data_IF_989305349038
#
_entry.id   IF_989305349038
#
_cell.length_a   1.000
_cell.length_b   1.000
_cell.length_c   1.000
_cell.angle_alpha   90.00
_cell.angle_beta   90.00
_cell.angle_gamma   90.00
#
_symmetry.space_group_name_H-M   'P 1'
#
loop_
_entity.id
_entity.type
_entity.pdbx_description
1 polymer ?
#
# COMPACT_ATOMS: atom_id res chain seq x y z
N UNK A 1 -14.50 0.75 18.37
CA UNK A 1 -15.60 0.70 17.28
C UNK A 1 -16.16 1.81 16.49
N UNK A 2 -16.24 3.22 17.19
CA UNK A 2 -16.50 4.07 16.69
C UNK A 2 -15.38 4.51 15.40
N UNK A 3 -13.94 4.14 15.45
CA UNK A 3 -13.15 4.61 14.54
C UNK A 3 -13.08 3.20 13.06
N UNK A 4 -13.29 1.49 13.33
CA UNK A 4 -13.38 1.06 12.09
C UNK A 4 -14.43 1.42 11.78
N UNK A 5 -15.71 1.42 11.97
CA UNK A 5 -17.56 1.80 11.90
C UNK A 5 -17.14 2.96 10.83
N UNK A 6 -16.57 3.88 11.56
CA UNK A 6 -16.32 5.25 10.72
C UNK A 6 -15.29 4.98 9.65
N UNK A 7 -14.29 4.46 9.29
CA UNK A 7 -13.84 4.30 8.40
C UNK A 7 -14.09 3.08 7.87
N UNK A 8 -15.31 2.04 7.70
CA UNK A 8 -16.33 1.55 6.90
C UNK A 8 -16.91 2.25 6.07
N UNK A 9 -17.80 3.94 6.94
CA UNK A 9 -18.69 4.61 6.32
C UNK A 9 -17.92 5.15 5.87
N UNK A 10 -16.49 6.07 5.87
CA UNK A 10 -16.01 6.74 5.11
C UNK A 10 -15.84 5.87 4.09
N UNK A 11 -14.78 4.79 3.80
CA UNK A 11 -14.98 4.24 2.39
C UNK A 11 -16.15 3.54 1.66
N UNK A 12 -17.33 3.38 2.11
CA UNK A 12 -18.75 3.07 1.75
C UNK A 12 -18.98 4.78 1.28
N UNK A 13 -19.18 5.45 1.77
CA UNK A 13 -19.27 7.40 1.25
C UNK A 13 -18.94 7.42 -0.05
N UNK A 14 -17.38 7.00 0.08
CA UNK A 14 -16.59 7.51 -1.36
C UNK A 14 -17.10 6.52 -2.54
N UNK A 15 -17.17 5.37 -1.86
CA UNK A 15 -17.67 4.16 -2.73
C UNK A 15 -18.58 4.96 -3.49
N UNK A 16 -20.03 5.18 -2.56
CA UNK A 16 -20.87 5.93 -3.26
C UNK A 16 -20.90 7.18 -4.05
N UNK A 17 -20.42 8.07 -3.59
CA UNK A 17 -20.01 9.14 -4.31
C UNK A 17 -19.31 8.96 -5.42
N UNK A 18 -18.44 8.14 -5.79
CA UNK A 18 -17.74 7.59 -7.05
C UNK A 18 -18.95 6.85 -8.13
N UNK A 19 -19.76 6.39 -7.81
CA UNK A 19 -21.21 5.46 -7.81
C UNK A 19 -21.75 6.89 -8.73
N UNK A 20 -22.14 8.00 -8.07
CA UNK A 20 -22.72 9.50 -8.30
C UNK A 20 -22.38 9.77 -9.51
N UNK A 21 -20.60 9.81 -9.30
CA UNK A 21 -20.02 10.69 -10.69
C UNK A 21 -19.80 9.52 -12.12
N UNK A 22 -19.54 8.45 -12.13
CA UNK A 22 -19.84 7.27 -12.67
C UNK A 22 -21.33 7.32 -13.43
N UNK A 23 -22.05 7.26 -12.66
CA UNK A 23 -23.83 7.65 -13.46
C UNK A 23 -24.39 8.88 -14.13
N UNK A 24 -23.16 10.26 -13.60
CA UNK A 24 -23.23 11.43 -14.08
C UNK A 24 -22.22 11.47 -15.39
N UNK A 25 -21.23 10.37 -15.91
CA UNK A 25 -20.85 10.36 -17.02
C UNK A 25 -21.40 10.17 -18.09
N UNK A 26 -21.42 11.26 -19.24
CA UNK A 26 -22.68 10.86 -20.16
C UNK A 26 -22.32 9.68 -20.91
N UNK A 27 -22.86 8.31 -21.37
CA UNK A 27 -23.00 6.91 -21.97
C UNK A 27 -22.79 7.82 -23.24
N UNK A 28 -21.87 7.34 -23.87
CA UNK A 28 -21.73 7.63 -24.92
C UNK A 28 -19.70 6.50 -25.04
N UNK A 29 -20.00 5.57 -24.89
CA UNK A 29 -19.05 4.36 -25.10
C UNK A 29 -20.39 2.93 -25.07
N UNK A 30 -21.19 2.95 -26.30
CA UNK A 30 -21.73 1.72 -26.57
C UNK A 30 -21.00 1.17 -27.67
N UNK A 31 -20.56 -0.48 -27.24
CA UNK A 31 -20.02 -1.17 -28.31
C UNK A 31 -20.62 -1.17 -29.41
N UNK A 32 -19.53 -1.70 -30.67
CA UNK A 32 -19.77 -2.62 -31.88
C UNK A 32 -19.39 -1.65 -33.18
N UNK A 33 -18.12 -2.28 -33.42
CA UNK A 33 -17.56 -2.44 -34.90
C UNK A 33 -16.27 -1.44 -35.01
N UNK A 34 -15.38 -1.86 -35.58
CA UNK A 34 -14.18 -1.22 -36.25
C UNK A 34 -14.77 -0.20 -37.01
N UNK A 35 -14.30 0.41 -37.37
CA UNK A 35 -14.16 1.44 -38.78
C UNK A 35 -13.03 1.21 -39.39
N UNK A 36 -12.51 0.53 -40.73
CA UNK A 36 -11.69 0.55 -41.43
C UNK A 36 -10.99 2.63 -41.75
N UNK A 37 -10.46 3.02 -41.04
CA UNK A 37 -10.15 4.62 -41.58
C UNK A 37 -8.47 4.12 -41.15
N UNK A 38 -7.61 3.19 -40.99
CA UNK A 38 -6.66 3.39 -40.91
C UNK A 38 -5.75 3.34 -42.41
N UNK A 39 -5.93 4.44 -43.34
CA UNK A 39 -5.55 4.26 -44.77
C UNK A 39 -5.45 6.21 -44.58
N UNK A 40 -3.82 6.71 -44.78
CA UNK A 40 -4.46 8.10 -45.34
C UNK A 40 -4.26 8.98 -44.23
N UNK A 41 -3.93 9.76 -43.77
CA UNK A 41 -3.38 11.18 -43.13
C UNK A 41 -1.80 11.58 -43.42
N UNK A 42 -1.88 12.22 -44.78
CA UNK A 42 -0.11 12.40 -44.64
C UNK A 42 0.12 14.05 -43.53
N UNK A 43 1.03 13.63 -43.40
CA UNK A 43 1.74 14.23 -42.30
C UNK A 43 1.49 16.21 -42.66
N UNK A 44 0.77 16.76 -41.68
CA UNK A 44 0.71 18.48 -42.07
C UNK A 44 1.22 19.34 -40.87
N UNK A 45 1.88 20.05 -40.50
CA UNK A 45 2.37 20.83 -39.34
C UNK A 45 1.34 21.49 -38.74
N UNK A 46 0.92 21.27 -38.40
CA UNK A 46 -0.46 21.72 -37.56
C UNK A 46 -0.76 20.27 -36.76
N UNK A 47 -0.74 19.41 -37.24
CA UNK A 47 -0.59 17.89 -36.00
C UNK A 47 0.20 18.13 -35.32
N UNK A 48 2.19 18.30 -35.83
CA UNK A 48 3.14 18.37 -34.65
C UNK A 48 2.39 19.24 -33.15
N UNK A 49 2.05 20.30 -33.54
CA UNK A 49 1.11 21.39 -32.49
C UNK A 49 0.16 20.75 -31.55
N UNK A 50 -0.76 19.77 -32.16
CA UNK A 50 -1.77 19.11 -31.03
C UNK A 50 -1.23 18.49 -30.61
N UNK A 51 -0.51 17.36 -31.22
CA UNK A 51 0.29 16.77 -30.58
C UNK A 51 1.38 16.99 -29.35
N UNK A 52 1.89 17.95 -29.29
CA UNK A 52 2.79 18.06 -28.14
C UNK A 52 2.04 19.25 -27.24
N UNK A 53 0.70 19.68 -27.12
CA UNK A 53 -0.24 19.63 -26.56
C UNK A 53 -0.89 18.74 -25.40
N UNK A 54 -1.08 17.46 -26.53
CA UNK A 54 -1.64 16.28 -25.71
C UNK A 54 -0.50 15.69 -24.87
N UNK A 55 0.73 15.70 -25.19
CA UNK A 55 1.74 15.23 -24.69
C UNK A 55 1.93 16.25 -23.09
N UNK A 56 1.94 17.32 -23.26
CA UNK A 56 2.06 18.12 -22.12
C UNK A 56 0.93 18.08 -21.21
N UNK A 57 -0.08 18.00 -21.57
CA UNK A 57 -1.15 17.17 -20.88
C UNK A 57 -1.32 16.75 -20.22
N UNK A 58 -0.79 15.42 -20.87
CA UNK A 58 -0.86 14.19 -20.45
C UNK A 58 0.19 14.14 -19.38
N UNK A 59 1.32 14.64 -19.17
CA UNK A 59 2.47 14.67 -18.22
C UNK A 59 1.81 15.50 -17.17
N UNK A 60 1.57 16.54 -17.43
CA UNK A 60 1.15 17.17 -15.80
C UNK A 60 -0.09 16.65 -15.16
N UNK A 61 -0.79 16.15 -15.97
CA UNK A 61 -2.24 15.28 -15.69
C UNK A 61 -1.85 13.87 -14.91
N UNK A 62 -0.97 13.19 -15.35
CA UNK A 62 -0.14 12.25 -14.23
C UNK A 62 0.37 12.48 -13.19
N UNK A 63 1.22 13.36 -13.32
CA UNK A 63 1.89 13.81 -12.16
C UNK A 63 0.72 14.47 -11.24
N UNK A 64 0.41 14.98 -11.48
CA UNK A 64 -0.98 15.59 -10.79
C UNK A 64 -1.58 15.09 -9.99
N UNK A 65 -2.29 13.86 -10.70
CA UNK A 65 -2.88 12.63 -10.33
C UNK A 65 -1.60 11.64 -9.52
N UNK A 66 -0.52 11.41 -9.24
CA UNK A 66 0.13 10.70 -8.73
C UNK A 66 0.70 11.30 -7.81
N UNK A 67 0.39 12.72 -7.65
CA UNK A 67 0.47 13.73 -6.33
C UNK A 67 -0.30 13.48 -5.48
N UNK A 68 -1.92 13.38 -6.10
CA UNK A 68 -2.84 13.07 -5.47
C UNK A 68 -3.54 11.54 -4.75
N UNK A 69 -2.65 10.71 -5.09
CA UNK A 69 -2.54 9.42 -4.51
C UNK A 69 -1.66 9.55 -3.51
N UNK A 70 -0.66 9.59 -3.83
CA UNK A 70 0.27 9.29 -2.86
C UNK A 70 0.47 10.82 -1.83
N UNK A 71 -0.32 11.44 -1.48
CA UNK A 71 -0.59 12.21 -0.57
C UNK A 71 -1.74 12.24 0.30
N UNK A 72 -2.39 10.95 -0.90
CA UNK A 72 -3.30 10.07 0.57
C UNK A 72 -3.34 10.36 1.86
N UNK A 73 -1.81 9.24 1.93
CA UNK A 73 -1.01 8.89 2.87
C UNK A 73 -1.35 10.04 4.25
N UNK A 74 -1.06 11.24 3.87
CA UNK A 74 -1.64 12.44 4.93
C UNK A 74 -3.23 12.41 5.37
N UNK A 75 -3.75 11.53 4.45
CA UNK A 75 -5.81 11.56 5.26
C UNK A 75 -5.83 11.02 6.58
N UNK A 76 -4.98 10.10 6.70
CA UNK A 76 -5.16 9.38 8.59
C UNK A 76 -4.43 10.35 9.43
N UNK A 77 -4.07 11.68 9.09
CA UNK A 77 -3.55 12.42 10.17
C UNK A 77 -4.71 13.50 10.47
N UNK A 78 -5.77 13.37 9.47
CA UNK A 78 -7.54 14.41 9.90
C UNK A 78 -7.86 13.54 10.47
N UNK A 79 -8.24 12.14 10.96
CA UNK A 79 -8.65 10.89 11.44
C UNK A 79 -8.44 10.71 12.90
N UNK A 80 -7.26 10.60 12.71
CA UNK A 80 -6.49 10.82 14.21
C UNK A 80 -6.02 11.85 15.07
N UNK A 81 -7.31 12.26 16.33
CA UNK A 81 -7.09 13.35 16.72
C UNK A 81 -5.83 13.64 17.70
N UNK A 82 -5.73 15.06 18.06
CA UNK A 82 -4.39 16.10 18.14
C UNK A 82 -3.51 15.05 19.73
N UNK A 83 -4.38 14.85 19.86
CA UNK A 83 -3.86 14.03 21.48
C UNK A 83 -3.33 12.59 21.63
N UNK A 84 -3.23 12.07 20.07
CA UNK A 84 -2.87 10.64 19.90
C UNK A 84 -1.74 10.22 19.56
N UNK A 85 -0.54 11.12 19.49
CA UNK A 85 0.80 11.07 18.80
C UNK A 85 1.71 10.38 20.12
N UNK A 86 1.49 11.10 21.29
CA UNK A 86 2.52 10.59 22.55
C UNK A 86 1.75 10.02 23.51
N UNK A 87 -0.01 10.18 24.06
CA UNK A 87 -0.39 9.53 24.56
C UNK A 87 -0.80 8.13 24.45
N UNK A 88 -0.75 7.53 23.78
CA UNK A 88 -1.09 6.51 22.77
C UNK A 88 -0.59 4.98 23.98
N UNK A 89 0.99 5.25 23.86
CA UNK A 89 1.58 3.91 24.56
C UNK A 89 1.13 4.42 26.25
N UNK A 90 0.70 5.10 27.01
CA UNK A 90 0.32 6.01 28.45
C UNK A 90 -1.05 5.02 28.65
N UNK A 91 -2.27 5.47 27.59
CA UNK A 91 -3.64 5.33 28.32
C UNK A 91 -4.19 3.79 27.34
N UNK A 92 -4.49 3.56 28.16
CA UNK A 92 -5.47 2.23 28.49
C UNK A 92 -6.64 1.99 26.96
N UNK A 93 -7.26 3.18 26.69
CA UNK A 93 -8.08 3.39 25.48
C UNK A 93 -7.07 3.29 24.20
N UNK A 94 -6.26 4.11 24.18
CA UNK A 94 -5.43 4.47 22.98
C UNK A 94 -5.06 2.90 22.57
N UNK A 95 -4.07 2.41 23.63
CA UNK A 95 -3.85 0.55 22.71
C UNK A 95 -4.79 0.22 22.59
N UNK A 96 -5.76 0.45 22.80
CA UNK A 96 -6.93 -0.53 22.26
C UNK A 96 -8.07 0.14 20.80
N UNK A 97 -7.55 0.99 20.64
CA UNK A 97 -8.05 1.51 19.76
C UNK A 97 -6.78 1.63 18.59
N UNK A 98 -5.45 1.57 18.93
CA UNK A 98 -4.97 1.23 17.76
C UNK A 98 -4.70 0.03 17.44
N UNK A 99 -4.89 -1.24 18.66
CA UNK A 99 -5.01 -2.44 18.16
C UNK A 99 -6.22 -2.97 17.14
N UNK A 100 -7.10 -2.15 17.19
CA UNK A 100 -8.23 -2.13 16.21
C UNK A 100 -7.86 -1.88 15.05
N UNK A 101 -7.39 -0.78 14.70
CA UNK A 101 -6.77 0.00 13.51
C UNK A 101 -5.38 -1.20 13.22
N UNK A 102 -4.93 -1.86 13.63
CA UNK A 102 -3.67 -2.69 13.12
C UNK A 102 -4.50 -4.13 12.99
N UNK A 103 -5.85 -4.22 13.48
CA UNK A 103 -6.90 -5.71 12.89
C UNK A 103 -6.98 -4.91 11.63
N UNK A 104 -7.65 -3.59 11.75
CA UNK A 104 -8.20 -3.39 10.29
C UNK A 104 -7.21 -3.47 9.21
N UNK A 105 -5.46 -3.08 9.52
CA UNK A 105 -4.98 -3.03 8.58
C UNK A 105 -4.52 -4.11 8.27
N UNK A 106 -4.54 -4.90 8.70
CA UNK A 106 -4.20 -7.36 8.78
C UNK A 106 -5.30 -7.14 7.75
N UNK A 107 -6.53 -6.87 7.65
CA UNK A 107 -7.52 -7.14 6.74
C UNK A 107 -7.51 -6.66 5.49
N UNK A 108 -7.04 -5.66 5.78
CA UNK A 108 -7.09 -4.66 4.51
C UNK A 108 -5.55 -5.03 3.57
N UNK A 109 -4.62 -5.09 4.27
CA UNK A 109 -3.28 -5.56 3.25
C UNK A 109 -3.83 -7.11 2.84
N UNK A 110 -4.34 -7.88 3.53
CA UNK A 110 -4.45 -9.48 3.01
C UNK A 110 -5.70 -9.41 2.24
N UNK A 111 -6.85 -8.34 2.40
CA UNK A 111 -7.85 -7.87 1.00
C UNK A 111 -7.21 -8.06 -0.13
N UNK A 112 -6.04 -6.96 -0.04
CA UNK A 112 -5.48 -6.32 -0.96
C UNK A 112 -4.40 -7.18 -1.67
N UNK A 113 -3.89 -8.13 -1.35
CA UNK A 113 -2.61 -9.04 -1.73
C UNK A 113 -3.77 -9.77 -2.71
N UNK A 114 -4.32 -11.00 -1.80
CA UNK A 114 -5.98 -11.81 -2.16
C UNK A 114 -6.90 -11.46 -3.24
N UNK A 115 -7.11 -10.22 -3.50
CA UNK A 115 -8.52 -9.68 -4.24
C UNK A 115 -7.75 -8.72 -4.92
N UNK A 116 -6.81 -8.00 -4.96
CA UNK A 116 -6.22 -7.36 -5.99
C UNK A 116 -5.44 -7.55 -6.58
N UNK A 117 -3.92 -7.49 -6.07
CA UNK A 117 -2.75 -7.83 -6.35
C UNK A 117 -2.62 -8.60 -7.08
N UNK A 118 -2.62 -10.39 -6.90
CA UNK A 118 -2.73 -11.25 -7.10
C UNK A 118 -3.72 -11.85 -8.78
N UNK A 119 -4.60 -11.52 -8.17
CA UNK A 119 -5.71 -11.77 -9.65
C UNK A 119 -4.92 -11.07 -10.74
N UNK A 120 -4.37 -9.52 -9.92
CA UNK A 120 -4.39 -8.52 -11.37
C UNK A 120 -2.84 -9.10 -12.25
N UNK A 121 -1.53 -9.56 -11.09
CA UNK A 121 -0.56 -9.75 -11.53
C UNK A 121 -0.76 -11.51 -12.25
N UNK A 122 -1.59 -12.19 -11.59
CA UNK A 122 -2.22 -12.90 -12.99
C UNK A 122 -2.74 -12.80 -14.25
N UNK A 123 -3.41 -11.82 -14.42
CA UNK A 123 -4.25 -11.71 -15.56
C UNK A 123 -3.01 -11.38 -16.45
N UNK A 124 -1.91 -10.09 -15.70
CA UNK A 124 -1.13 -9.95 -17.10
C UNK A 124 -0.15 -10.99 -17.26
N UNK A 125 0.43 -12.03 -16.46
CA UNK A 125 1.13 -13.33 -16.76
C UNK A 125 0.71 -14.08 -17.65
N UNK A 126 -0.56 -14.09 -17.97
CA UNK A 126 -1.70 -15.06 -18.88
C UNK A 126 -1.54 -14.40 -20.04
N UNK A 127 -1.06 -13.32 -20.17
CA UNK A 127 -1.00 -12.29 -21.42
C UNK A 127 0.03 -12.59 -22.33
N UNK A 128 1.39 -12.74 -21.57
CA UNK A 128 2.66 -12.55 -22.22
C UNK A 128 2.88 -14.55 -21.95
N UNK A 129 2.67 -15.13 -21.66
CA UNK A 129 2.96 -16.36 -21.69
C UNK A 129 2.12 -17.62 -22.30
N UNK A 130 2.82 -17.88 -23.23
CA UNK A 130 2.00 -18.94 -24.23
C UNK A 130 1.99 -20.41 -23.22
N UNK A 131 2.50 -20.77 -22.26
CA UNK A 131 2.41 -21.75 -21.90
C UNK A 131 1.83 -21.18 -19.42
N UNK A 132 0.49 -21.65 -19.74
CA UNK A 132 0.10 -20.90 -18.29
C UNK A 132 0.74 -21.80 -17.39
N UNK A 133 1.27 -23.22 -17.09
CA UNK A 133 1.84 -23.15 -16.31
C UNK A 133 2.95 -22.74 -15.72
N UNK A 134 4.00 -22.57 -16.47
CA UNK A 134 5.10 -21.44 -16.70
C UNK A 134 4.57 -20.36 -15.80
N UNK A 135 4.07 -19.50 -16.37
CA UNK A 135 3.56 -18.80 -16.07
C UNK A 135 2.63 -18.61 -14.34
N UNK A 136 2.27 -19.44 -14.15
CA UNK A 136 1.46 -19.71 -12.55
C UNK A 136 3.02 -20.06 -11.69
N UNK A 137 3.82 -20.43 -12.12
CA UNK A 137 5.44 -20.66 -11.22
C UNK A 137 5.87 -20.04 -11.52
N UNK A 138 6.12 -18.77 -12.26
CA UNK A 138 6.99 -17.51 -12.21
C UNK A 138 6.47 -16.83 -11.32
N UNK A 139 4.81 -16.82 -10.99
CA UNK A 139 4.08 -15.47 -10.64
C UNK A 139 4.20 -16.22 -9.09
N UNK A 140 4.43 -17.30 -8.99
CA UNK A 140 4.45 -18.27 -7.33
C UNK A 140 6.15 -17.67 -7.02
N UNK A 141 6.68 -17.84 -7.98
CA UNK A 141 8.64 -17.74 -7.62
C UNK A 141 8.82 -15.80 -6.97
N UNK A 142 7.94 -15.24 -7.47
CA UNK A 142 7.91 -13.85 -7.37
C UNK A 142 7.55 -13.15 -6.25
N UNK A 143 6.14 -13.83 -5.42
CA UNK A 143 5.28 -13.71 -4.77
C UNK A 143 6.74 -14.45 -3.70
N UNK A 144 6.96 -15.41 -3.53
CA UNK A 144 7.77 -15.92 -2.64
C UNK A 144 9.32 -15.65 -2.16
N UNK A 145 9.86 -14.97 -3.61
CA UNK A 145 11.27 -13.86 -3.43
C UNK A 145 10.82 -12.51 -2.59
N UNK A 146 9.34 -11.92 -2.78
CA UNK A 146 9.09 -10.78 -1.99
C UNK A 146 9.01 -10.97 -0.57
N UNK A 147 8.42 -12.15 0.13
CA UNK A 147 8.31 -12.71 1.11
C UNK A 147 9.78 -12.74 2.07
N UNK A 148 10.62 -13.90 1.44
CA UNK A 148 11.62 -14.03 1.57
C UNK A 148 12.65 -12.92 1.68
N UNK A 149 12.58 -11.52 0.89
CA UNK A 149 13.66 -10.62 0.84
C UNK A 149 12.94 -9.99 1.82
N UNK A 150 11.81 -9.90 2.59
CA UNK A 150 11.27 -8.74 3.46
C UNK A 150 12.05 -9.90 4.77
N UNK A 151 11.40 -10.84 5.01
CA UNK A 151 12.02 -11.92 5.96
C UNK A 151 13.35 -11.62 6.56
N UNK A 152 14.49 -11.50 5.17
CA UNK A 152 15.65 -11.64 4.85
C UNK A 152 16.16 -9.89 5.60
N UNK A 153 15.22 -8.25 4.81
CA UNK A 153 15.45 -7.61 5.66
C UNK A 153 15.55 -7.42 7.40
N UNK A 154 14.05 -7.95 7.40
CA UNK A 154 13.53 -8.24 8.82
C UNK A 154 14.40 -8.19 9.80
N UNK A 155 15.21 -9.85 9.74
CA UNK A 155 16.48 -10.35 10.29
C UNK A 155 17.28 -9.59 9.88
N UNK A 156 18.31 -8.98 8.86
CA UNK A 156 19.21 -8.12 8.79
C UNK A 156 19.10 -6.53 9.86
N UNK A 157 18.00 -6.01 9.47
CA UNK A 157 17.60 -4.99 10.74
C UNK A 157 17.87 -5.35 11.75
N UNK A 158 16.82 -6.09 12.42
CA UNK A 158 17.36 -7.03 13.78
C UNK A 158 18.17 -7.12 14.20
N UNK A 159 19.39 -7.96 13.43
CA UNK A 159 20.81 -8.17 13.66
C UNK A 159 21.61 -6.90 13.77
N UNK A 160 21.63 -6.14 13.20
CA UNK A 160 21.79 -4.72 13.13
C UNK A 160 21.78 -4.37 14.42
N UNK A 161 20.82 -4.38 15.03
CA UNK A 161 19.97 -3.25 15.88
C UNK A 161 20.83 -4.19 17.11
N UNK A 162 20.96 -5.63 17.10
CA UNK A 162 21.51 -6.30 18.21
C UNK A 162 23.16 -5.64 18.58
N UNK A 163 23.28 -5.21 17.56
CA UNK A 163 25.12 -5.21 17.91
C UNK A 163 25.37 -3.51 18.80
N UNK A 164 24.53 -2.47 18.58
CA UNK A 164 24.92 -1.42 19.29
C UNK A 164 24.88 -1.32 20.67
N UNK A 165 24.02 -2.63 21.29
CA UNK A 165 24.32 -2.60 22.54
C UNK A 165 25.52 -3.04 23.68
N UNK A 166 26.20 -3.92 22.84
CA UNK A 166 27.55 -4.27 23.28
C UNK A 166 28.58 -3.36 23.31
N UNK A 167 28.53 -2.23 23.09
CA UNK A 167 29.77 -1.41 23.58
C UNK A 167 29.48 -0.54 23.94
N UNK A 168 28.52 -0.59 25.02
CA UNK A 168 28.35 0.69 25.93
C UNK A 168 28.25 0.05 27.16
N UNK A 169 28.15 -1.39 27.41
CA UNK A 169 28.23 -2.00 28.77
C UNK A 169 29.26 -2.46 29.35
N UNK A 170 30.76 -2.31 28.63
CA UNK A 170 31.90 -2.80 29.26
C UNK A 170 32.82 -1.59 30.11
N UNK A 171 31.70 -0.62 30.48
CA UNK A 171 32.62 -0.22 31.74
C UNK A 171 31.88 0.27 32.47
N UNK A 172 32.30 0.30 33.66
CA UNK A 172 31.68 0.16 34.82
C UNK A 172 30.87 -0.80 35.35
N UNK A 173 31.11 -2.33 35.86
CA UNK A 173 31.02 -2.46 37.77
C UNK A 173 31.22 -3.35 38.05
N UNK A 174 32.21 -3.27 39.39
CA UNK A 174 32.97 -3.79 40.24
C UNK A 174 32.26 -4.65 41.22
N UNK A 175 33.14 -5.43 41.71
CA UNK A 175 32.12 -6.97 42.20
C UNK A 175 31.16 -6.90 43.68
N UNK A 176 30.02 -7.06 43.50
CA UNK A 176 29.18 -7.76 44.80
C UNK A 176 28.22 -8.00 45.12
N UNK A 177 27.74 -9.32 45.16
CA UNK A 177 26.04 -9.33 45.44
C UNK A 177 24.91 -10.62 44.96
N UNK A 178 24.52 -11.63 45.64
CA UNK A 178 23.95 -12.56 45.31
C UNK A 178 22.50 -12.80 44.83
N UNK A 179 21.90 -13.66 44.00
CA UNK A 179 20.89 -14.12 43.90
C UNK A 179 20.15 -12.72 43.47
N UNK A 180 18.63 -13.27 42.50
CA UNK A 180 18.04 -14.08 42.15
C UNK A 180 17.06 -14.25 40.61
N UNK A 181 17.01 -15.04 40.15
CA UNK A 181 16.38 -15.57 39.04
C UNK A 181 15.26 -15.23 38.90
N UNK A 182 15.13 -14.06 37.74
CA UNK A 182 13.49 -14.45 37.27
C UNK A 182 13.86 -13.70 35.38
N UNK A 183 13.65 -15.23 34.59
CA UNK A 183 13.72 -15.18 33.54
C UNK A 183 11.93 -14.24 33.12
N UNK A 184 11.90 -13.41 32.36
CA UNK A 184 10.73 -12.83 32.47
C UNK A 184 11.38 -12.57 31.23
N UNK A 185 10.82 -13.07 29.83
CA UNK A 185 10.26 -13.25 28.36
C UNK A 185 9.59 -11.48 28.04
N UNK A 186 11.38 -10.89 27.60
CA UNK A 186 10.99 -9.57 27.33
C UNK A 186 10.02 -9.55 25.90
N UNK A 187 8.76 -9.10 26.83
CA UNK A 187 7.90 -8.52 25.44
C UNK A 187 8.98 -7.38 24.55
N UNK A 188 8.44 -7.87 23.15
CA UNK A 188 9.27 -7.62 22.15
C UNK A 188 10.04 -5.70 22.32
N UNK A 189 11.34 -5.98 21.70
CA UNK A 189 12.24 -4.57 22.16
C UNK A 189 11.67 -3.70 21.40
N UNK A 190 11.32 -2.53 21.88
CA UNK A 190 11.27 -1.06 21.29
C UNK A 190 12.17 -0.89 19.76
N UNK A 191 12.96 -1.76 19.84
CA UNK A 191 13.85 -1.81 18.47
C UNK A 191 13.51 -2.62 17.19
N UNK A 192 12.62 -3.72 17.46
CA UNK A 192 12.11 -4.39 16.56
C UNK A 192 10.77 -4.09 16.25
N UNK A 193 9.99 -3.48 16.82
CA UNK A 193 8.94 -2.71 16.79
C UNK A 193 9.13 -1.42 16.03
N UNK A 194 10.03 -0.97 15.79
CA UNK A 194 10.64 0.64 14.93
C UNK A 194 10.62 -0.28 13.64
N UNK A 195 11.58 -1.61 13.25
CA UNK A 195 11.83 -1.95 12.12
C UNK A 195 10.95 -2.66 11.39
N UNK A 196 9.66 -2.99 12.24
CA UNK A 196 8.25 -3.38 11.14
C UNK A 196 8.03 -2.22 10.52
N UNK A 197 8.02 -0.76 11.06
CA UNK A 197 7.33 0.78 10.56
C UNK A 197 8.44 1.05 9.27
N UNK A 198 10.00 0.59 8.91
CA UNK A 198 10.66 0.96 8.41
C UNK A 198 10.23 -0.39 6.70
N UNK A 199 9.83 -2.05 7.37
CA UNK A 199 9.76 -2.60 6.29
C UNK A 199 8.21 -2.27 5.54
N UNK A 200 7.31 -1.32 6.82
CA UNK A 200 6.13 -1.36 5.97
C UNK A 200 6.03 0.03 5.35
N UNK A 201 7.17 1.31 5.49
CA UNK A 201 7.62 2.26 4.18
C UNK A 201 8.20 1.63 3.20
N UNK A 202 8.97 0.75 3.10
CA UNK A 202 9.24 0.07 1.76
C UNK A 202 8.24 -0.73 1.24
N UNK A 203 7.55 -1.13 1.77
CA UNK A 203 5.95 -2.01 1.17
C UNK A 203 5.54 -0.61 0.31
N UNK A 204 5.09 -0.22 1.30
CA UNK A 204 4.11 1.34 0.81
C UNK A 204 4.82 2.08 -0.34
N UNK A 205 6.11 2.57 -0.57
CA UNK A 205 6.98 2.89 -1.29
C UNK A 205 6.74 2.13 -2.72
N UNK A 206 6.89 0.61 -2.69
CA UNK A 206 6.61 -0.43 -4.00
C UNK A 206 5.17 0.11 -4.57
N UNK A 207 4.51 0.12 -3.93
CA UNK A 207 2.84 0.42 -3.69
C UNK A 207 3.05 1.37 -4.12
N UNK A 208 3.19 2.73 -3.44
CA UNK A 208 2.94 3.99 -4.49
C UNK A 208 3.34 4.15 -6.27
N UNK A 209 4.69 3.59 -5.75
CA UNK A 209 5.97 3.30 -7.16
C UNK A 209 4.37 2.33 -8.51
N UNK A 210 4.11 1.67 -8.07
CA UNK A 210 3.12 0.99 -8.89
C UNK A 210 2.09 1.40 -8.99
N UNK A 211 1.09 2.44 -8.06
CA UNK A 211 0.18 3.34 -8.72
C UNK A 211 0.68 4.70 -9.52
N UNK A 212 1.84 5.02 -9.57
CA UNK A 212 2.30 5.92 -10.07
C UNK A 212 2.68 5.58 -11.58
N UNK A 213 3.15 4.22 -11.98
CA UNK A 213 3.17 4.04 -13.59
C UNK A 213 2.06 3.41 -13.48
N UNK A 214 0.98 2.90 -13.43
CA UNK A 214 -0.26 2.81 -13.42
C UNK A 214 -1.42 3.82 -13.76
N UNK A 215 -1.10 4.93 -13.11
CA UNK A 215 -1.86 6.13 -13.21
C UNK A 215 -1.77 6.65 -14.85
N UNK A 216 -0.20 7.19 -14.57
CA UNK A 216 0.55 7.39 -15.92
C UNK A 216 0.27 6.91 -17.28
N UNK A 217 0.31 5.40 -17.22
CA UNK A 217 0.00 4.58 -18.48
C UNK A 217 -1.02 4.61 -18.62
N UNK A 218 -2.36 4.77 -17.82
CA UNK A 218 -3.69 5.43 -17.77
C UNK A 218 -4.37 6.67 -18.83
N UNK A 219 -3.24 7.98 -18.08
CA UNK A 219 -3.54 8.95 -19.18
C UNK A 219 -2.63 9.39 -20.71
N UNK A 220 -1.72 7.98 -20.62
CA UNK A 220 -1.14 7.76 -21.77
C UNK A 220 -2.36 7.03 -22.85
N UNK A 221 -3.06 6.16 -22.33
CA UNK A 221 -4.39 5.50 -23.23
C UNK A 221 -5.31 6.66 -23.37
N UNK A 222 -5.29 7.12 -22.57
CA UNK A 222 -6.42 8.75 -22.69
C UNK A 222 -7.09 9.13 -21.12
N UNK A 223 -7.20 10.70 -20.96
CA UNK A 223 -7.54 11.12 -19.90
C UNK A 223 -8.43 10.78 -19.19
N UNK A 224 -9.29 10.37 -20.12
CA UNK A 224 -11.05 9.63 -19.08
C UNK A 224 -10.38 8.68 -18.91
N UNK A 225 -9.38 7.32 -18.98
CA UNK A 225 -9.01 6.41 -18.32
C UNK A 225 -8.09 6.30 -17.41
N UNK A 226 -7.27 7.73 -17.76
CA UNK A 226 -6.40 8.48 -16.56
C UNK A 226 -7.41 8.78 -14.94
N UNK A 227 -8.12 9.42 -15.38
CA UNK A 227 -9.13 10.23 -14.52
C UNK A 227 -9.48 8.86 -13.74
N UNK A 228 -10.57 7.41 -14.28
CA UNK A 228 -10.81 6.66 -13.77
C UNK A 228 -10.12 6.00 -12.78
N UNK A 229 -8.93 5.63 -13.41
CA UNK A 229 -7.59 4.98 -12.59
C UNK A 229 -7.44 5.29 -11.19
N UNK A 230 -6.80 7.41 -11.57
CA UNK A 230 -6.56 7.51 -10.33
C UNK A 230 -7.63 7.77 -9.51
N UNK A 231 -8.79 7.82 -9.36
CA UNK A 231 -9.83 7.54 -8.53
C UNK A 231 -10.25 6.01 -8.18
N UNK A 232 -9.95 5.41 -9.06
CA UNK A 232 -9.80 3.69 -8.54
C UNK A 232 -9.08 3.88 -7.45
N UNK A 233 -7.56 3.93 -7.59
CA UNK A 233 -6.22 3.93 -7.04
C UNK A 233 -6.80 5.10 -5.68
N UNK A 234 -7.23 5.91 -5.33
CA UNK A 234 -7.45 6.79 -4.50
C UNK A 234 -8.39 6.07 -3.21
N UNK A 235 -9.32 5.65 -4.50
CA UNK A 235 -10.00 4.86 -3.02
C UNK A 235 -10.05 3.79 -1.92
N UNK A 236 -8.89 2.96 -2.59
CA UNK A 236 -8.08 1.98 -2.44
C UNK A 236 -7.28 1.78 -1.81
N UNK A 237 -6.63 3.38 -1.52
CA UNK A 237 -5.37 3.91 -0.65
C UNK A 237 -5.52 4.55 0.22
N UNK A 238 -6.93 5.00 0.21
CA UNK A 238 -7.16 5.24 1.82
C UNK A 238 -7.38 4.55 3.18
N UNK A 239 -8.04 3.22 2.67
CA UNK A 239 -7.66 2.40 3.66
C UNK A 239 -6.42 1.72 4.15
N UNK A 240 -5.74 1.43 2.64
CA UNK A 240 -4.22 0.94 3.35
C UNK A 240 -3.52 1.86 3.74
N UNK A 241 -3.53 3.28 3.75
CA UNK A 241 -2.83 4.65 3.92
C UNK A 241 -2.98 4.78 5.85
N UNK A 242 -4.15 4.51 6.18
CA UNK A 242 -4.77 4.44 7.46
C UNK A 242 -4.09 2.93 8.12
N UNK A 243 -4.04 2.43 7.36
CA UNK A 243 -3.66 1.18 8.06
C UNK A 243 -1.61 1.20 8.27
N UNK A 244 -1.15 1.56 7.09
CA UNK A 244 0.01 1.49 7.39
C UNK A 244 0.14 2.83 8.55
N UNK A 245 -0.22 4.04 8.63
CA UNK A 245 -0.25 4.98 9.43
C UNK A 245 -0.11 4.16 10.87
N UNK A 246 -1.34 3.50 11.36
CA UNK A 246 -1.69 2.74 12.62
C UNK A 246 0.19 1.85 12.89
N UNK A 247 0.70 1.67 11.75
CA UNK A 247 1.57 0.62 12.38
C UNK A 247 3.04 1.30 12.41
N UNK A 248 3.08 2.49 11.84
CA UNK A 248 4.22 3.76 11.76
C UNK A 248 3.68 4.08 12.81
N UNK A 249 2.23 4.34 13.74
CA UNK A 249 2.66 5.03 15.22
C UNK A 249 2.66 3.76 16.19
N UNK A 250 2.43 2.31 15.83
CA UNK A 250 2.48 0.89 16.31
C UNK A 250 4.06 1.06 16.82
N UNK A 251 5.09 1.66 15.44
CA UNK A 251 6.40 1.07 15.57
C UNK A 251 6.99 2.47 16.10
N UNK A 252 6.84 3.40 16.94
CA UNK A 252 6.91 4.54 17.74
C UNK A 252 7.31 5.98 16.77
N UNK A 253 6.64 6.08 15.51
CA UNK A 253 6.81 7.38 15.40
C UNK A 253 5.58 8.21 15.66
N UNK A 254 5.84 9.38 15.98
CA UNK A 254 5.03 10.37 16.43
C UNK A 254 4.20 10.46 14.99
N UNK A 255 2.92 11.18 15.32
CA UNK A 255 1.83 11.48 13.99
C UNK A 255 2.35 12.26 12.84
N UNK A 256 3.11 13.45 13.42
CA UNK A 256 3.98 14.11 12.87
C UNK A 256 4.83 13.57 11.38
N UNK A 257 6.02 12.33 12.40
CA UNK A 257 6.90 11.63 11.53
C UNK A 257 6.25 10.61 11.06
N UNK A 258 5.50 9.95 11.20
CA UNK A 258 4.15 9.06 10.61
C UNK A 258 3.78 9.57 8.90
N UNK A 259 3.44 11.10 9.21
CA UNK A 259 2.73 11.25 8.02
C UNK A 259 3.75 12.16 7.18
N UNK A 260 5.13 12.61 7.87
CA UNK A 260 6.54 13.02 6.99
C UNK A 260 6.79 11.65 5.98
N UNK A 261 7.04 10.63 7.05
CA UNK A 261 7.41 9.36 6.02
C UNK A 261 6.54 9.07 4.96
N UNK A 262 5.21 8.98 5.00
CA UNK A 262 3.93 8.86 3.98
C UNK A 262 4.44 9.83 2.70
N UNK A 263 4.26 10.87 3.11
CA UNK A 263 4.92 12.18 2.34
C UNK A 263 6.22 11.29 1.27
N UNK A 264 7.36 11.05 2.37
CA UNK A 264 8.22 10.59 1.13
C UNK A 264 7.73 9.53 0.23
N UNK A 265 7.07 8.21 0.66
CA UNK A 265 6.31 7.35 0.19
C UNK A 265 5.69 8.03 -1.47
N UNK A 266 5.17 9.19 -1.37
CA UNK A 266 4.54 9.92 -2.63
C UNK A 266 5.13 10.51 -3.34
N UNK A 267 6.60 10.69 -3.24
CA UNK A 267 7.51 11.16 -4.03
C UNK A 267 8.07 9.89 -4.93
N UNK A 268 8.11 8.67 -4.42
CA UNK A 268 8.34 7.17 -4.82
C UNK A 268 7.17 6.66 -6.05
N UNK A 269 5.77 6.95 -5.31
CA UNK A 269 5.14 7.16 -6.65
C UNK A 269 4.84 8.15 -7.94
N UNK A 270 5.59 9.62 -7.52
CA UNK A 270 5.94 10.66 -8.60
C UNK A 270 6.78 9.88 -9.44
N UNK A 271 7.77 9.43 -9.05
CA UNK A 271 9.25 9.08 -9.75
C UNK A 271 8.29 7.26 -10.47
N UNK A 272 7.55 6.78 -9.86
CA UNK A 272 6.71 5.42 -11.18
C UNK A 272 5.73 6.18 -12.48
N UNK A 273 5.21 7.50 -12.15
CA UNK A 273 4.69 7.93 -13.04
C UNK A 273 5.63 8.57 -13.80
N UNK A 274 6.68 9.41 -13.45
CA UNK A 274 7.77 9.62 -14.56
C UNK A 274 8.25 8.30 -15.11
N UNK A 275 8.66 7.42 -14.76
CA UNK A 275 9.01 6.04 -15.59
C UNK A 275 8.25 5.31 -16.27
N UNK A 276 7.09 5.42 -16.08
CA UNK A 276 6.34 5.08 -17.12
C UNK A 276 5.79 6.27 -18.24
N UNK A 277 5.71 7.16 -18.28
CA UNK A 277 6.18 8.42 -18.71
C UNK A 277 7.43 8.49 -19.43
N UNK A 278 8.43 8.31 -19.73
CA UNK A 278 9.92 8.27 -20.24
C UNK A 278 9.84 6.85 -20.93
N UNK A 279 8.74 5.92 -20.94
CA UNK A 279 8.92 4.46 -21.08
C UNK A 279 8.87 4.86 -22.90
N UNK A 280 9.48 4.52 -23.49
CA UNK A 280 9.53 4.72 -24.99
C UNK A 280 8.19 4.05 -25.79
N UNK A 281 7.64 3.21 -24.84
CA UNK A 281 6.49 2.04 -25.15
C UNK A 281 5.68 1.51 -24.21
N UNK A 282 4.62 1.32 -24.03
CA UNK A 282 3.49 0.73 -22.54
C UNK A 282 4.07 -0.31 -23.00
N UNK A 283 4.01 -1.16 -23.89
CA UNK A 283 4.62 -2.36 -23.87
C UNK A 283 5.70 -3.18 -23.08
N UNK A 284 6.60 -2.13 -23.38
CA UNK A 284 7.75 -2.21 -22.46
C UNK A 284 7.74 -2.14 -20.61
N UNK A 285 6.68 -1.12 -20.83
CA UNK A 285 6.53 -0.73 -18.78
C UNK A 285 5.51 -1.96 -18.61
N UNK A 286 4.81 -2.83 -19.36
CA UNK A 286 3.88 -3.64 -18.83
C UNK A 286 5.22 -5.03 -18.57
N UNK A 287 5.73 -5.42 -19.94
CA UNK A 287 6.88 -6.67 -19.54
C UNK A 287 7.76 -6.19 -18.51
N UNK A 288 8.49 -5.22 -18.32
CA UNK A 288 9.04 -4.96 -17.64
C UNK A 288 8.91 -4.52 -16.49
N UNK A 289 7.58 -4.57 -16.12
CA UNK A 289 6.79 -4.35 -14.55
C UNK A 289 5.82 -5.44 -14.18
N UNK A 290 5.85 -6.60 -14.96
CA UNK A 290 4.89 -7.91 -14.88
C UNK A 290 5.57 -8.73 -12.89
N UNK A 291 6.90 -8.14 -12.74
CA UNK A 291 7.48 -9.07 -11.61
C UNK A 291 6.79 -8.25 -10.26
N UNK A 292 6.43 -6.54 -10.48
CA UNK A 292 6.65 -6.27 -9.38
C UNK A 292 5.26 -6.21 -8.30
N UNK A 293 4.26 -5.94 -9.03
CA UNK A 293 2.83 -7.01 -8.60
C UNK A 293 3.04 -7.95 -7.55
N UNK A 294 3.30 -9.12 -8.09
CA UNK A 294 3.81 -10.45 -7.18
C UNK A 294 4.85 -10.59 -6.27
N UNK A 295 5.71 -9.88 -6.46
CA UNK A 295 6.98 -9.48 -5.41
C UNK A 295 6.59 -8.62 -4.54
N UNK A 296 5.63 -7.58 -4.54
CA UNK A 296 5.02 -6.18 -3.32
C UNK A 296 3.70 -7.19 -2.54
N UNK A 297 3.25 -7.95 -3.49
CA UNK A 297 1.95 -8.94 -2.78
C UNK A 297 2.95 -9.73 -1.77
N UNK A 298 4.10 -10.51 -1.58
CA UNK A 298 4.94 -11.09 -1.03
C UNK A 298 5.42 -10.20 0.24
N UNK A 299 5.96 -8.83 -0.31
CA UNK A 299 6.21 -8.20 0.80
C UNK A 299 5.12 -7.76 2.21
N UNK A 300 3.81 -7.52 1.39
CA UNK A 300 2.83 -7.09 2.37
C UNK A 300 2.23 -8.41 2.70
N UNK A 301 2.09 -9.62 2.34
CA UNK A 301 1.70 -10.79 3.28
C UNK A 301 2.94 -11.33 4.16
N UNK A 302 4.29 -10.37 4.08
CA UNK A 302 5.35 -10.79 5.01
C UNK A 302 4.37 -9.91 6.45
N UNK A 303 4.38 -8.15 6.01
CA UNK A 303 4.13 -7.66 6.95
C UNK A 303 2.89 -8.07 7.93
N UNK A 304 1.84 -7.97 6.87
CA UNK A 304 0.48 -8.72 7.66
C UNK A 304 0.72 -9.64 8.62
N UNK A 305 1.18 -10.90 8.29
CA UNK A 305 1.09 -12.38 8.57
C UNK A 305 2.55 -12.53 9.61
N UNK A 306 3.15 -12.44 9.22
CA UNK A 306 4.72 -11.97 10.12
C UNK A 306 5.07 -10.85 11.37
N UNK A 307 4.74 -9.86 10.61
CA UNK A 307 5.21 -8.60 11.30
C UNK A 307 3.65 -8.07 12.69
N UNK A 308 2.89 -7.86 12.14
CA UNK A 308 1.73 -7.59 12.78
C UNK A 308 0.46 -8.65 13.28
N UNK A 309 0.24 -9.50 12.45
CA UNK A 309 -1.11 -10.32 12.83
C UNK A 309 -0.14 -10.73 13.97
N UNK A 310 0.99 -11.64 14.92
CA UNK A 310 1.03 -12.49 15.71
C UNK A 310 0.56 -11.32 17.19
N UNK A 311 1.11 -10.29 16.82
CA UNK A 311 0.89 -9.38 18.14
C UNK A 311 -0.79 -9.17 18.30
N UNK A 312 -1.56 -9.30 17.75
CA UNK A 312 -3.22 -9.61 17.82
C UNK A 312 -3.27 -10.69 18.06
N UNK A 313 -3.06 -11.93 17.69
CA UNK A 313 -3.10 -12.88 18.21
C UNK A 313 -2.27 -13.14 19.96
N UNK A 314 -1.80 -12.22 20.73
CA UNK A 314 -1.58 -12.14 21.82
C UNK A 314 -2.81 -11.44 22.84
N UNK A 315 -4.20 -11.10 22.69
CA UNK A 315 -4.66 -10.84 23.45
C UNK A 315 -5.77 -11.88 23.50
N UNK A 316 -5.30 -11.49 25.31
CA UNK A 316 -6.29 -12.65 26.54
C UNK A 316 -7.49 -12.77 26.47
N UNK A 317 -8.38 -11.51 26.23
CA UNK A 317 -9.49 -10.97 26.63
C UNK A 317 -10.70 -11.57 25.34
N UNK A 318 -11.32 -12.56 25.59
CA UNK A 318 -12.23 -12.39 24.69
C UNK A 318 -13.30 -12.06 23.63
N UNK A 319 -13.63 -11.23 24.21
CA UNK A 319 -14.14 -9.75 23.71
C UNK A 319 -13.44 -8.90 23.41
N UNK A 320 -12.06 -8.58 23.79
CA UNK A 320 -11.18 -7.72 22.83
C UNK A 320 -10.75 -8.58 21.72
N UNK A 321 -10.59 -9.48 21.41
CA UNK A 321 -10.01 -10.99 21.04
C UNK A 321 -11.27 -10.87 19.34
N UNK A 322 -12.45 -11.04 19.86
CA UNK A 322 -13.50 -11.73 18.60
C UNK A 322 -13.71 -9.41 18.15
N UNK A 323 -14.02 -8.40 18.90
CA UNK A 323 -13.58 -7.36 18.18
C UNK A 323 -12.33 -6.81 17.16
N UNK A 324 -11.02 -7.11 17.38
CA UNK A 324 -9.90 -7.52 16.39
C UNK A 324 -10.31 -8.59 14.84
N UNK A 325 -10.56 -9.52 15.25
CA UNK A 325 -11.56 -10.39 14.89
C UNK A 325 -11.82 -9.10 13.15
N UNK A 326 -13.29 -8.79 14.31
CA UNK A 326 -14.15 -8.41 13.83
C UNK A 326 -13.60 -7.24 12.78
N UNK A 327 -12.80 -6.54 13.09
CA UNK A 327 -12.05 -5.22 12.16
C UNK A 327 -11.23 -6.03 11.37
N UNK A 328 -10.36 -7.02 11.39
CA UNK A 328 -9.60 -7.94 10.22
C UNK A 328 -10.84 -8.29 9.47
N UNK A 329 -11.88 -8.66 9.28
CA UNK A 329 -12.95 -9.30 8.59
C UNK A 329 -13.74 -8.20 7.70
N UNK A 330 -13.55 -6.82 8.27
CA UNK A 330 -14.24 -5.56 8.29
C UNK A 330 -13.05 -5.33 6.86
N UNK A 331 -11.67 -5.04 7.45
CA UNK A 331 -10.45 -4.31 6.51
C UNK A 331 -11.25 -5.57 5.32
N UNK A 332 -10.84 -6.91 4.95
CA UNK A 332 -11.52 -7.63 4.08
C UNK A 332 -12.26 -7.32 3.01
N UNK A 333 -13.66 -7.22 3.76
CA UNK A 333 -14.69 -6.73 3.27
C UNK A 333 -14.87 -5.34 3.05
N UNK A 334 -13.68 -4.43 3.35
CA UNK A 334 -13.81 -3.39 2.12
C UNK A 334 -13.05 -3.44 1.15
N UNK A 335 -11.95 -4.11 1.26
CA UNK A 335 -11.67 -4.44 0.23
C UNK A 335 -12.13 -4.87 -1.25
N UNK A 336 -12.87 -6.22 -0.59
CA UNK A 336 -13.14 -6.65 -2.03
C UNK A 336 -14.63 -5.88 -1.84
N UNK A 337 -15.13 -5.30 -1.45
CA UNK A 337 -16.50 -3.98 -1.91
C UNK A 337 -15.54 -3.13 -2.44
N UNK A 338 -14.49 -2.55 -2.63
CA UNK A 338 -13.79 -1.92 -4.05
C UNK A 338 -13.46 -2.20 -4.82
N UNK A 339 -12.78 -3.54 -4.95
CA UNK A 339 -12.17 -4.67 -6.17
C UNK A 339 -13.82 -4.29 -6.94
N UNK A 340 -14.56 -5.04 -6.26
CA UNK A 340 -16.09 -5.24 -6.65
C UNK A 340 -16.97 -4.39 -7.51
N UNK A 341 -16.13 -3.08 -7.07
CA UNK A 341 -16.79 -1.72 -7.34
C UNK A 341 -16.41 -1.47 -8.83
N UNK A 342 -14.86 -1.44 -8.55
CA UNK A 342 -14.11 -0.71 -9.86
C UNK A 342 -13.89 -1.74 -11.28
N UNK A 343 -13.99 -2.70 -10.63
CA UNK A 343 -14.34 -3.98 -12.03
C UNK A 343 -15.56 -3.85 -12.73
#
# INVERSE_FOLDING_TARGET
>A
MPSCVQLLRLSLTAVSLVQVLCDRAPANVSSGASPRVWQSFGSTPDDARCTSATSYQTWILSIAAACVVGLSGVFPLVLVPVDAGLNWKQNRKGSRTLKLLLSFAVGGLLGDVFLHLLPEAWGRLQKESEDPARAHLTLGLWVLLGVFTFVILELVFSATASQDDQDVCRSDVNQNGVSKGDAASHSGSPRTIHVTGYLNLLANSIDNFTHGLAVAASFLIGTKMGMVTTLAILIHEIPHEVGDFAILLKSGFSRWDAAKAQVSTAVVGVAGAVAALTADSLEVVDTNTSWILPFTSGGFLNIALVSVLPDLLKEEDAWESSKQLACVCSGIAVMAAIQAFLE
#
